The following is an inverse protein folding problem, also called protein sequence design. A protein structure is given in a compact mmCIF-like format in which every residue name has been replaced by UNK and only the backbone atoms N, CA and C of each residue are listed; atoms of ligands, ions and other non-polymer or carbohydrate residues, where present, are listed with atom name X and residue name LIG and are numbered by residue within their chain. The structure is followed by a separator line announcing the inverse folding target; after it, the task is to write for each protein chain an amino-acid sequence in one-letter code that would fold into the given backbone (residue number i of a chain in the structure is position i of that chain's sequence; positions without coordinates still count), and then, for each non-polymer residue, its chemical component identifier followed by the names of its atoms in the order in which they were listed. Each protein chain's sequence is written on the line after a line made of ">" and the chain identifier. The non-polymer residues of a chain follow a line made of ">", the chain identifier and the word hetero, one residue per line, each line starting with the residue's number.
data_IF_632441165554
#
_entry.id   IF_632441165554
#
_cell.length_a   1.000
_cell.length_b   1.000
_cell.length_c   1.000
_cell.angle_alpha   90.00
_cell.angle_beta   90.00
_cell.angle_gamma   90.00
#
_symmetry.space_group_name_H-M   'P 1'
#
loop_
_entity.id
_entity.type
_entity.pdbx_description
1 polymer ?
#
# COMPACT_ATOMS: atom_id res chain seq x y z
N UNK A 1 18.74 -5.24 -4.92
CA UNK A 1 20.10 -5.86 -5.15
C UNK A 1 20.27 -5.06 -3.86
N UNK A 2 20.37 -5.42 -2.79
CA UNK A 2 21.37 -4.68 -1.34
C UNK A 2 22.15 -5.48 -1.02
N UNK A 3 23.95 -5.48 -1.20
CA UNK A 3 24.88 -6.51 -0.79
C UNK A 3 26.15 -6.27 -0.76
N UNK A 4 26.64 -5.14 -0.98
CA UNK A 4 27.96 -4.29 -1.14
C UNK A 4 28.47 -3.14 -0.04
N UNK A 5 27.58 -2.87 0.73
CA UNK A 5 28.11 -2.27 1.77
C UNK A 5 28.68 -3.15 2.66
N UNK A 6 28.58 -4.05 3.21
CA UNK A 6 29.27 -5.08 4.05
C UNK A 6 30.51 -5.45 3.65
N UNK A 7 30.66 -5.57 2.26
CA UNK A 7 31.27 -6.46 1.91
C UNK A 7 32.70 -5.74 2.03
N UNK A 8 32.73 -4.47 1.86
CA UNK A 8 34.55 -3.93 1.93
C UNK A 8 34.67 -3.53 3.15
N UNK A 9 34.06 -3.81 4.49
CA UNK A 9 34.51 -3.52 5.65
C UNK A 9 34.94 -4.76 6.36
N UNK A 10 34.24 -5.84 5.73
CA UNK A 10 34.55 -6.95 6.97
C UNK A 10 36.13 -7.80 5.70
N UNK A 11 35.67 -7.83 4.89
CA UNK A 11 37.51 -8.37 3.91
C UNK A 11 38.20 -7.65 4.28
N UNK A 12 38.53 -6.08 3.50
CA UNK A 12 39.87 -5.33 3.47
C UNK A 12 40.54 -5.01 4.89
N UNK A 13 39.69 -4.75 6.00
CA UNK A 13 40.08 -4.56 7.41
C UNK A 13 40.39 -5.26 8.33
N UNK A 14 39.21 -6.73 8.19
CA UNK A 14 39.71 -7.48 9.26
C UNK A 14 39.75 -9.24 8.82
N UNK A 15 40.14 -9.50 7.54
CA UNK A 15 40.45 -10.17 7.25
C UNK A 15 39.24 -11.65 7.11
N UNK A 16 38.31 -11.14 7.86
CA UNK A 16 37.03 -11.84 8.06
C UNK A 16 36.23 -12.14 6.81
N UNK A 17 35.58 -13.20 6.54
CA UNK A 17 34.67 -13.87 5.25
C UNK A 17 33.36 -13.01 5.69
N UNK A 18 32.61 -12.60 4.57
CA UNK A 18 31.73 -11.66 4.34
C UNK A 18 30.35 -12.34 5.59
N UNK A 19 30.36 -11.85 6.11
CA UNK A 19 29.49 -12.48 7.97
C UNK A 19 27.80 -11.71 7.57
N UNK A 20 26.87 -12.61 7.09
CA UNK A 20 25.23 -11.92 7.29
C UNK A 20 25.81 -11.46 8.62
N UNK A 21 24.80 -10.47 9.19
CA UNK A 21 24.12 -9.61 9.98
C UNK A 21 23.94 -10.84 11.01
N UNK A 22 23.29 -12.28 10.43
CA UNK A 22 22.05 -13.00 11.29
C UNK A 22 23.04 -13.66 11.98
N UNK A 23 24.74 -13.59 11.64
CA UNK A 23 25.80 -14.38 12.58
C UNK A 23 25.79 -13.95 13.79
N UNK A 24 25.95 -12.15 13.61
CA UNK A 24 26.13 -11.62 14.70
C UNK A 24 26.32 -11.82 16.18
N UNK A 25 24.85 -12.23 16.66
CA UNK A 25 24.27 -13.13 17.87
C UNK A 25 25.54 -14.31 18.06
N UNK A 26 25.87 -14.92 17.42
CA UNK A 26 26.96 -16.23 17.33
C UNK A 26 28.00 -15.67 17.79
N UNK A 27 28.96 -14.69 17.17
CA UNK A 27 30.09 -14.25 17.60
C UNK A 27 29.80 -13.93 19.32
N UNK A 28 28.97 -13.63 19.90
CA UNK A 28 29.32 -13.13 21.38
C UNK A 28 28.86 -14.18 21.95
N UNK A 29 29.90 -14.89 22.85
CA UNK A 29 29.72 -15.91 23.73
C UNK A 29 28.53 -15.49 25.48
N UNK A 30 28.53 -14.43 25.02
CA UNK A 30 27.82 -13.56 26.14
C UNK A 30 26.87 -12.46 25.66
N UNK A 31 25.81 -12.51 26.08
CA UNK A 31 24.18 -12.26 25.91
C UNK A 31 24.78 -10.24 26.05
N UNK A 32 25.32 -10.01 27.33
CA UNK A 32 25.75 -8.91 27.54
C UNK A 32 26.24 -7.86 27.37
N UNK A 33 27.12 -8.87 26.63
CA UNK A 33 28.32 -8.19 25.46
C UNK A 33 28.06 -7.86 24.40
N UNK A 34 26.82 -8.21 23.61
CA UNK A 34 26.34 -8.07 22.31
C UNK A 34 25.93 -6.31 22.33
N UNK A 35 24.18 -6.95 23.92
CA UNK A 35 23.94 -6.13 23.92
C UNK A 35 24.74 -4.38 24.02
N UNK A 36 25.85 -4.55 25.36
CA UNK A 36 26.11 -3.28 25.41
C UNK A 36 26.91 -3.10 24.31
N UNK A 37 26.94 -3.80 23.22
CA UNK A 37 28.01 -3.09 21.84
C UNK A 37 26.60 -2.60 20.87
N UNK A 38 25.80 -3.41 20.83
CA UNK A 38 24.03 -2.72 20.37
C UNK A 38 24.11 -1.56 20.59
N UNK A 39 24.18 -1.09 22.04
CA UNK A 39 23.71 0.12 22.54
C UNK A 39 24.96 1.41 22.22
N UNK A 40 26.17 0.67 22.20
CA UNK A 40 27.14 2.30 21.65
C UNK A 40 27.22 1.92 20.07
N UNK A 41 26.94 1.03 19.50
CA UNK A 41 26.93 1.28 17.65
C UNK A 41 25.61 2.18 17.64
N UNK A 42 24.31 1.90 18.22
CA UNK A 42 23.14 3.01 18.13
C UNK A 42 23.92 4.78 18.85
N UNK A 43 24.62 4.76 19.52
CA UNK A 43 24.66 5.65 20.03
C UNK A 43 26.18 6.66 19.16
N UNK A 44 26.97 5.70 19.04
CA UNK A 44 27.41 6.19 17.62
C UNK A 44 27.53 6.88 16.08
N UNK A 45 26.19 5.54 15.95
CA UNK A 45 25.25 6.04 14.61
C UNK A 45 24.16 7.03 14.42
N UNK A 46 24.37 7.76 16.33
CA UNK A 46 23.38 8.49 16.50
C UNK A 46 21.53 8.23 16.45
N UNK A 47 21.71 6.64 16.25
CA UNK A 47 20.09 6.28 16.20
C UNK A 47 19.17 6.23 17.45
N UNK A 48 17.91 6.95 17.51
CA UNK A 48 17.16 7.15 18.56
C UNK A 48 15.90 6.14 18.73
N UNK A 49 15.75 5.25 19.96
CA UNK A 49 14.49 5.16 19.85
C UNK A 49 13.64 6.28 19.61
N UNK A 50 12.24 5.84 19.16
CA UNK A 50 10.98 6.55 18.39
C UNK A 50 10.63 7.20 19.69
N UNK A 51 10.08 8.27 20.09
CA UNK A 51 9.66 8.78 20.73
C UNK A 51 7.95 9.20 20.39
N UNK A 52 6.96 9.53 21.36
CA UNK A 52 5.65 9.47 21.42
C UNK A 52 5.21 10.44 20.08
N UNK A 53 5.54 11.51 19.98
CA UNK A 53 5.43 12.74 19.10
C UNK A 53 5.65 11.98 17.72
N UNK A 54 7.18 11.39 17.67
CA UNK A 54 7.43 10.84 16.13
C UNK A 54 6.62 9.58 15.61
N UNK A 55 5.61 8.64 16.63
CA UNK A 55 4.87 8.16 15.98
C UNK A 55 3.84 8.80 15.49
N UNK A 56 3.26 9.86 16.43
CA UNK A 56 2.45 10.73 15.35
C UNK A 56 2.54 11.48 14.26
N UNK A 57 3.89 11.96 14.31
CA UNK A 57 4.20 12.20 12.82
C UNK A 57 4.68 11.40 11.95
N UNK A 58 4.96 9.99 12.42
CA UNK A 58 5.27 8.81 11.21
C UNK A 58 3.66 8.19 11.04
N UNK A 59 2.62 8.29 11.57
CA UNK A 59 1.79 7.87 11.00
C UNK A 59 0.39 9.12 10.28
N UNK A 60 1.15 10.26 10.38
CA UNK A 60 0.71 11.72 9.62
C UNK A 60 0.77 10.87 8.63
N UNK A 61 2.74 11.08 8.77
CA UNK A 61 3.28 10.73 7.06
C UNK A 61 2.67 9.69 6.16
N UNK A 62 2.36 8.61 7.49
CA UNK A 62 2.13 6.82 6.88
C UNK A 62 0.78 7.33 6.05
N UNK A 63 -0.23 8.22 6.12
CA UNK A 63 -1.24 8.47 5.93
C UNK A 63 -1.39 9.30 4.64
N UNK A 64 -0.48 10.28 4.24
CA UNK A 64 -0.24 10.95 2.97
C UNK A 64 0.72 9.92 2.24
N UNK A 65 1.10 9.09 2.39
CA UNK A 65 2.01 8.41 1.65
C UNK A 65 0.68 7.04 1.25
N UNK A 66 -0.12 6.74 2.17
CA UNK A 66 -1.20 5.94 1.69
C UNK A 66 -2.33 6.53 0.16
N UNK A 67 -2.15 7.75 0.50
CA UNK A 67 -2.97 8.34 -0.20
C UNK A 67 -2.81 8.01 -1.74
N UNK A 68 -1.23 8.22 -2.43
CA UNK A 68 -0.51 8.05 -3.49
C UNK A 68 -0.23 6.09 -3.61
N UNK A 69 0.32 5.72 -2.73
CA UNK A 69 -0.34 4.01 -2.25
C UNK A 69 -1.59 3.36 -2.73
N UNK A 70 -1.85 2.21 -3.76
CA UNK A 70 -2.94 1.89 -3.44
C UNK A 70 -2.98 0.74 -2.75
N UNK A 71 -2.12 0.16 -2.00
CA UNK A 71 -1.92 -1.27 -1.38
C UNK A 71 -1.03 -1.07 -0.10
N UNK A 72 -1.76 -1.73 0.77
CA UNK A 72 -0.34 -2.40 2.11
C UNK A 72 0.63 -3.36 1.90
N UNK A 73 1.81 -2.71 0.72
CA UNK A 73 2.72 -3.95 0.42
C UNK A 73 4.13 -3.75 0.93
N UNK A 74 5.01 -4.40 0.45
CA UNK A 74 6.63 -4.33 0.78
C UNK A 74 7.15 -3.36 0.56
N UNK A 75 6.42 -2.15 -0.03
CA UNK A 75 7.18 -0.66 -1.27
C UNK A 75 6.72 0.15 0.57
N UNK A 76 5.33 -0.06 0.68
CA UNK A 76 4.99 0.77 1.85
C UNK A 76 5.89 1.15 3.03
N UNK A 77 6.01 -0.27 3.30
CA UNK A 77 6.61 -0.55 4.53
C UNK A 77 8.13 -0.11 4.03
N UNK A 78 8.48 -0.61 3.08
CA UNK A 78 9.98 0.11 2.56
C UNK A 78 10.06 1.72 2.79
N UNK A 79 8.85 2.43 2.18
CA UNK A 79 9.22 4.17 2.63
C UNK A 79 8.96 4.16 4.05
N UNK A 80 8.39 3.83 4.99
CA UNK A 80 7.98 4.07 6.04
C UNK A 80 9.36 3.78 6.75
N UNK A 81 10.38 2.81 6.63
CA UNK A 81 11.91 2.36 6.53
C UNK A 81 13.04 3.68 6.28
N UNK A 82 12.50 4.03 5.39
CA UNK A 82 13.75 5.32 4.78
C UNK A 82 13.30 6.44 5.45
N UNK A 83 11.83 6.61 6.04
CA UNK A 83 11.54 7.85 6.54
C UNK A 83 12.18 7.98 8.03
N UNK A 84 12.01 6.54 8.69
CA UNK A 84 12.71 6.06 10.14
C UNK A 84 14.31 6.65 10.01
N UNK A 85 14.92 6.08 8.72
CA UNK A 85 16.37 5.97 9.10
C UNK A 85 16.80 7.32 9.26
N UNK A 86 16.38 8.30 7.59
CA UNK A 86 16.90 9.56 7.59
C UNK A 86 16.38 10.22 8.73
N UNK A 87 15.67 9.98 9.55
CA UNK A 87 15.51 10.49 11.20
C UNK A 87 16.18 10.64 11.96
N UNK A 88 17.06 9.31 11.35
CA UNK A 88 18.03 8.79 12.91
C UNK A 88 17.14 8.21 13.92
N UNK A 89 15.91 7.57 13.24
CA UNK A 89 15.22 6.62 14.54
C UNK A 89 15.59 5.19 14.16
N UNK A 90 15.70 4.05 15.38
CA UNK A 90 15.50 2.69 15.30
C UNK A 90 14.85 2.56 14.78
N UNK A 91 15.26 1.75 13.76
CA UNK A 91 13.94 0.74 12.81
C UNK A 91 12.88 0.23 14.14
N UNK A 92 11.88 0.37 14.15
CA UNK A 92 11.10 -0.55 15.08
C UNK A 92 10.84 -2.16 14.91
N UNK A 93 10.50 -3.11 15.25
CA UNK A 93 9.53 -3.98 14.80
C UNK A 93 9.02 -4.43 13.74
N UNK A 94 8.85 -4.79 12.28
CA UNK A 94 8.32 -4.80 11.38
C UNK A 94 6.83 -4.94 11.81
N UNK A 95 6.08 -5.73 12.60
CA UNK A 95 5.16 -5.87 13.35
C UNK A 95 4.57 -4.55 13.51
N UNK A 96 5.52 -4.10 14.47
CA UNK A 96 4.52 -2.67 14.59
C UNK A 96 4.50 -1.98 13.68
N UNK A 97 5.50 -1.41 12.61
CA UNK A 97 5.42 -0.94 11.75
C UNK A 97 3.68 -1.30 10.82
N UNK A 98 3.74 -3.09 10.49
CA UNK A 98 2.10 -3.22 10.04
C UNK A 98 1.13 -3.16 10.91
N UNK A 99 1.49 -2.87 12.07
CA UNK A 99 0.07 -2.43 12.97
C UNK A 99 -0.49 -1.48 12.75
N UNK A 100 0.56 -0.42 12.72
CA UNK A 100 0.34 0.66 12.27
C UNK A 100 -0.06 1.52 11.41
N UNK A 101 0.31 0.40 9.95
CA UNK A 101 -0.05 0.77 8.66
C UNK A 101 -1.50 0.11 8.06
N UNK A 102 -1.86 -1.01 9.12
CA UNK A 102 -3.20 -1.59 9.03
C UNK A 102 -4.25 -0.49 9.63
N UNK A 103 -3.78 0.15 10.76
CA UNK A 103 -4.85 1.50 11.51
C UNK A 103 -5.35 2.29 10.54
N UNK A 104 -3.80 2.87 9.56
CA UNK A 104 -4.01 4.01 9.07
C UNK A 104 -5.14 3.28 7.81
N UNK A 105 -4.37 2.31 6.77
CA UNK A 105 -5.54 1.88 6.44
C UNK A 105 -6.56 1.36 6.49
N UNK A 106 -6.94 1.08 7.73
CA UNK A 106 -8.84 1.03 8.36
C UNK A 106 -9.44 2.41 8.73
N UNK A 107 -8.51 3.10 8.56
CA UNK A 107 -9.42 4.70 8.93
C UNK A 107 -9.45 4.97 7.22
N UNK A 108 -8.43 5.44 6.46
CA UNK A 108 -8.95 5.63 5.45
C UNK A 108 -9.53 4.91 4.46
N UNK A 109 -10.12 3.57 4.57
CA UNK A 109 -11.29 2.88 4.09
C UNK A 109 -12.33 3.26 4.73
N UNK A 110 -12.48 3.21 6.33
CA UNK A 110 -13.75 4.20 6.70
C UNK A 110 -13.99 5.70 6.08
N UNK A 111 -13.24 6.10 6.59
CA UNK A 111 -13.04 7.58 5.88
C UNK A 111 -13.65 7.40 4.21
N UNK A 112 -13.41 6.87 3.52
CA UNK A 112 -13.92 6.56 1.89
C UNK A 112 -15.08 5.86 2.02
N UNK A 113 -15.71 5.18 3.08
CA UNK A 113 -16.50 4.41 2.79
C UNK A 113 -17.95 5.54 3.74
N UNK A 114 -17.81 6.29 4.48
CA UNK A 114 -18.15 7.52 5.00
C UNK A 114 -18.59 8.59 3.69
N UNK A 115 -17.60 9.43 3.14
CA UNK A 115 -17.73 9.86 1.77
C UNK A 115 -18.73 9.38 0.82
N UNK A 116 -18.65 7.87 0.53
CA UNK A 116 -19.80 7.71 -0.57
C UNK A 116 -20.89 7.48 0.25
N UNK A 117 -21.16 7.08 1.43
CA UNK A 117 -22.20 7.28 1.78
C UNK A 117 -23.14 8.35 2.02
N UNK A 118 -21.99 9.16 2.73
CA UNK A 118 -22.66 10.34 2.52
C UNK A 118 -22.83 11.29 1.44
N UNK A 119 -22.52 11.06 0.37
CA UNK A 119 -22.22 11.66 -0.78
C UNK A 119 -23.53 11.33 -2.33
N UNK A 120 -23.84 9.51 -2.02
CA UNK A 120 -24.67 8.76 -2.62
C UNK A 120 -25.96 9.10 -2.07
N UNK A 121 -27.15 9.42 -2.68
CA UNK A 121 -28.19 9.51 -2.05
C UNK A 121 -29.15 7.97 -1.95
N UNK A 122 -29.99 7.38 -0.73
CA UNK A 122 -30.03 5.90 -1.00
C UNK A 122 -30.80 5.66 -1.91
N UNK A 123 -31.14 6.49 -2.90
CA UNK A 123 -32.04 6.13 -3.83
C UNK A 123 -31.50 5.63 -5.36
N UNK A 124 -30.33 6.44 -5.47
CA UNK A 124 -29.63 5.88 -6.45
C UNK A 124 -29.01 4.94 -5.74
N UNK A 125 -28.11 4.21 -4.87
CA UNK A 125 -27.98 3.04 -4.33
C UNK A 125 -29.21 1.63 -5.34
N UNK A 126 -30.01 2.51 -4.45
CA UNK A 126 -31.31 1.07 -4.81
C UNK A 126 -31.44 1.04 -6.10
N UNK A 127 -31.10 2.26 -6.63
CA UNK A 127 -31.83 2.00 -8.68
C UNK A 127 -30.35 1.63 -9.29
N UNK A 128 -29.19 1.91 -9.06
CA UNK A 128 -27.73 1.00 -8.98
C UNK A 128 -28.26 -0.61 -9.02
N UNK A 129 -28.73 -1.15 -7.38
CA UNK A 129 -28.81 -2.26 -7.28
C UNK A 129 -29.95 -3.06 -7.79
N UNK A 130 -31.08 -2.31 -8.10
CA UNK A 130 -31.72 -2.62 -9.32
C UNK A 130 -31.37 -2.58 -10.53
N UNK A 131 -30.42 -2.14 -11.13
CA UNK A 131 -30.40 -2.11 -13.08
C UNK A 131 -29.24 -3.33 -12.65
N UNK A 132 -28.41 -3.29 -11.80
CA UNK A 132 -27.03 -4.55 -11.93
C UNK A 132 -27.68 -5.95 -11.65
N UNK A 133 -29.07 -5.71 -10.67
CA UNK A 133 -29.64 -6.94 -10.80
C UNK A 133 -30.49 -7.69 -11.53
N UNK A 134 -30.84 -6.60 -12.13
CA UNK A 134 -31.77 -7.36 -13.68
C UNK A 134 -31.47 -8.14 -14.60
N UNK A 135 -32.04 -8.74 -15.42
CA UNK A 135 -31.66 -9.67 -16.16
C UNK A 135 -30.89 -9.13 -17.34
N UNK A 136 -29.86 -9.21 -17.84
CA UNK A 136 -28.89 -8.96 -18.91
C UNK A 136 -29.47 -10.05 -20.21
N UNK A 137 -29.55 -11.63 -20.31
CA UNK A 137 -30.16 -12.17 -21.28
C UNK A 137 -31.06 -13.12 -20.41
N UNK A 138 -32.10 -14.38 -21.66
CA UNK A 138 -33.10 -14.73 -21.89
C UNK A 138 -32.23 -16.34 -20.55
N UNK A 139 -30.79 -16.58 -20.52
CA UNK A 139 -30.19 -17.41 -19.98
C UNK A 139 -30.35 -16.94 -18.29
N UNK A 140 -30.65 -15.92 -17.89
CA UNK A 140 -31.46 -15.69 -16.22
C UNK A 140 -29.54 -14.64 -16.34
N UNK A 141 -28.74 -14.68 -16.98
CA UNK A 141 -27.32 -14.10 -16.42
C UNK A 141 -28.28 -12.55 -15.85
N UNK A 142 -27.25 -12.54 -14.81
CA UNK A 142 -27.31 -10.89 -14.21
C UNK A 142 -26.64 -9.81 -15.42
N UNK A 143 -26.92 -8.84 -14.96
CA UNK A 143 -26.19 -7.69 -15.69
C UNK A 143 -24.75 -7.12 -15.42
N UNK A 144 -24.86 -7.75 -13.81
CA UNK A 144 -23.49 -7.79 -13.05
C UNK A 144 -22.69 -8.66 -13.17
N UNK A 145 -23.20 -10.07 -13.77
CA UNK A 145 -22.46 -11.10 -14.00
C UNK A 145 -21.96 -10.82 -15.87
N UNK A 146 -22.74 -10.30 -16.49
CA UNK A 146 -22.26 -9.51 -17.99
C UNK A 146 -21.17 -8.53 -17.84
N UNK A 147 -21.45 -7.68 -16.74
CA UNK A 147 -19.80 -6.62 -16.81
C UNK A 147 -18.83 -7.49 -15.67
N UNK A 148 -19.00 -8.19 -14.95
CA UNK A 148 -17.99 -9.12 -14.50
C UNK A 148 -16.97 -10.36 -15.50
N UNK A 149 -17.62 -10.78 -16.43
CA UNK A 149 -16.90 -11.03 -17.74
C UNK A 149 -16.32 -10.63 -18.17
N UNK A 150 -14.46 -11.43 -18.10
CA UNK A 150 -13.46 -10.81 -18.92
C UNK A 150 -13.22 -10.67 -20.68
N UNK A 151 -12.80 -9.53 -20.91
CA UNK A 151 -12.84 -9.98 -22.11
C UNK A 151 -12.51 -10.67 -23.12
N UNK A 152 -12.72 -11.36 -24.35
CA UNK A 152 -12.20 -12.73 -24.70
C UNK A 152 -11.60 -11.74 -25.80
N UNK A 153 -10.62 -12.91 -26.63
CA UNK A 153 -9.71 -12.43 -27.06
C UNK A 153 -10.06 -11.23 -28.32
N UNK A 154 -9.01 -10.38 -28.66
CA UNK A 154 -8.93 -9.06 -29.37
C UNK A 154 -9.77 -9.14 -30.61
N UNK A 155 -10.95 -9.22 -30.39
CA UNK A 155 -12.47 -9.13 -31.54
C UNK A 155 -12.76 -7.83 -31.78
N UNK A 156 -13.47 -7.82 -32.88
CA UNK A 156 -14.27 -6.90 -33.30
C UNK A 156 -15.29 -6.57 -32.42
N UNK A 157 -15.90 -8.08 -32.42
CA UNK A 157 -16.61 -8.60 -31.20
C UNK A 157 -16.66 -8.12 -29.87
N UNK A 158 -15.66 -8.63 -29.04
CA UNK A 158 -15.08 -8.25 -28.18
C UNK A 158 -14.65 -6.59 -27.78
N UNK A 159 -14.20 -6.12 -28.70
CA UNK A 159 -14.36 -4.32 -28.47
C UNK A 159 -15.34 -3.59 -28.84
N UNK A 160 -16.88 -4.14 -29.31
CA UNK A 160 -18.00 -3.33 -29.17
C UNK A 160 -18.94 -4.22 -27.88
N UNK A 161 -18.49 -5.29 -27.29
CA UNK A 161 -19.27 -5.45 -26.00
C UNK A 161 -18.85 -4.63 -24.56
N UNK A 162 -17.02 -4.37 -25.02
CA UNK A 162 -16.58 -3.81 -24.15
C UNK A 162 -17.09 -2.46 -24.08
N UNK A 163 -17.14 -1.88 -25.11
CA UNK A 163 -18.20 -0.39 -25.34
C UNK A 163 -19.27 -0.25 -24.93
N UNK A 164 -19.91 -1.40 -25.22
CA UNK A 164 -21.53 -1.51 -24.46
C UNK A 164 -21.44 -1.67 -22.88
N UNK A 165 -20.64 -2.14 -22.43
CA UNK A 165 -20.06 -2.31 -21.31
C UNK A 165 -19.97 -0.72 -20.31
N UNK A 166 -19.28 -0.16 -21.13
CA UNK A 166 -18.75 1.47 -20.78
C UNK A 166 -19.44 2.04 -20.93
N UNK A 167 -20.76 2.03 -21.95
CA UNK A 167 -21.72 2.79 -22.42
C UNK A 167 -22.77 2.50 -21.13
N UNK A 168 -23.14 1.50 -20.27
CA UNK A 168 -23.69 0.94 -19.86
C UNK A 168 -23.66 1.76 -18.11
N UNK A 169 -21.98 1.61 -18.04
CA UNK A 169 -21.78 2.29 -16.70
C UNK A 169 -21.98 3.71 -16.62
N UNK A 170 -21.66 4.56 -17.94
CA UNK A 170 -21.79 5.69 -18.43
C UNK A 170 -23.50 6.07 -17.77
N UNK A 171 -24.06 5.63 -18.40
CA UNK A 171 -25.21 5.62 -18.61
C UNK A 171 -26.28 5.56 -17.35
N UNK A 172 -25.68 4.63 -16.25
CA UNK A 172 -26.57 4.01 -15.38
C UNK A 172 -26.01 5.24 -14.17
N UNK A 173 -27.06 5.84 -13.19
CA UNK A 173 -27.27 6.89 -12.15
C UNK A 173 -26.09 6.86 -11.53
N UNK A 174 -25.14 6.31 -11.40
CA UNK A 174 -24.18 6.30 -10.66
C UNK A 174 -23.37 7.55 -10.84
N UNK A 175 -23.35 8.48 -12.06
CA UNK A 175 -23.05 9.65 -12.27
C UNK A 175 -22.34 10.13 -11.30
N UNK A 176 -22.81 10.22 -10.46
CA UNK A 176 -22.43 11.19 -9.07
C UNK A 176 -20.71 10.69 -8.51
N UNK A 177 -20.42 9.73 -8.38
CA UNK A 177 -19.25 8.98 -7.80
C UNK A 177 -18.14 9.24 -8.71
N UNK A 178 -17.92 10.02 -9.79
CA UNK A 178 -16.90 10.71 -10.57
C UNK A 178 -16.40 11.98 -10.42
N UNK A 179 -17.13 12.08 -8.56
CA UNK A 179 -16.82 13.43 -7.81
C UNK A 179 -15.69 13.34 -7.01
N UNK A 180 -15.37 11.68 -7.03
CA UNK A 180 -14.76 11.44 -5.76
C UNK A 180 -13.24 11.95 -5.96
N UNK A 181 -12.81 12.60 -5.55
CA UNK A 181 -10.93 13.31 -5.83
C UNK A 181 -10.19 12.13 -5.80
N UNK A 182 -10.03 11.34 -6.49
CA UNK A 182 -8.82 10.50 -7.20
C UNK A 182 -8.70 10.47 -8.60
N UNK A 183 -9.73 10.45 -9.73
CA UNK A 183 -9.76 10.30 -11.49
C UNK A 183 -8.69 11.38 -11.48
N UNK A 184 -7.92 12.21 -11.14
CA UNK A 184 -6.95 13.36 -11.49
C UNK A 184 -5.40 12.74 -12.52
N UNK A 185 -5.71 11.53 -12.37
CA UNK A 185 -3.97 10.96 -13.48
C UNK A 185 -4.07 9.71 -14.67
N UNK A 186 -5.40 9.67 -15.17
CA UNK A 186 -5.12 8.97 -16.15
C UNK A 186 -5.58 10.16 -17.19
N UNK A 187 -4.76 11.05 -17.43
CA UNK A 187 -5.04 11.57 -18.97
C UNK A 187 -3.42 11.36 -19.31
N UNK A 188 -3.32 10.64 -20.55
CA UNK A 188 -3.15 10.43 -21.99
C UNK A 188 -1.52 10.71 -21.92
N UNK A 189 -0.80 9.33 -21.70
CA UNK A 189 0.63 9.66 -22.78
C UNK A 189 0.01 9.12 -23.87
N UNK A 190 -0.11 9.97 -24.73
CA UNK A 190 0.29 9.82 -26.41
C UNK A 190 1.14 11.41 -27.09
N UNK A 191 1.91 10.67 -27.37
CA UNK A 191 2.88 11.72 -28.25
C UNK A 191 3.90 11.00 -28.38
#
# INVERSE_FOLDING_TARGET
>A
MPGLGYRYVGSDRLGLSTQTIALLPTLYRRYKTLYDHLIWACGYLGLKSIRPDQWADLEAWMRQDAEESLTLDELFLQHANYWLYERRILIPADRTLRDLGRSVWAEIERNTLALIEGTVPETQVRRADAALSSQYDTAGMTVLDWLKTPPARHSLTTLTETQEKIRFLKETPCRSISSVPGDSEFRLADR
#
